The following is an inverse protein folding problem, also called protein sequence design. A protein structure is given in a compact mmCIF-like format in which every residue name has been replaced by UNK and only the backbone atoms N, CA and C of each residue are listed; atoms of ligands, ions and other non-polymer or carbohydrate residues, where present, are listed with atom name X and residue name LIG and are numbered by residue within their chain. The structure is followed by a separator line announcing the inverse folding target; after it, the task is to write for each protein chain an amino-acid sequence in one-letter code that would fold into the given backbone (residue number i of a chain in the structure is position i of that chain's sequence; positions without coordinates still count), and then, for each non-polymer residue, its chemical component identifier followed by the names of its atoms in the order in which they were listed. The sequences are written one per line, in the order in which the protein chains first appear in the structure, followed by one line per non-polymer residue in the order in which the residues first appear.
data_IF_779444188463
#
_entry.id   IF_779444188463
#
_cell.length_a   1.000
_cell.length_b   1.000
_cell.length_c   1.000
_cell.angle_alpha   90.00
_cell.angle_beta   90.00
_cell.angle_gamma   90.00
#
_symmetry.space_group_name_H-M   'P 1'
#
loop_
_entity.id
_entity.type
_entity.pdbx_description
1 polymer ?
#
# COMPACT_ATOMS: atom_id res chain seq x y z
N UNK A 1 11.67 35.10 38.53
CA UNK A 1 11.55 35.29 36.53
C UNK A 1 9.94 34.96 36.29
N UNK A 2 9.38 35.90 36.07
CA UNK A 2 7.58 35.96 35.29
C UNK A 2 7.84 35.22 34.03
N UNK A 3 7.81 34.43 33.01
CA UNK A 3 8.28 33.63 32.32
C UNK A 3 6.95 34.00 31.07
N UNK A 4 7.31 34.53 30.34
CA UNK A 4 6.58 34.86 29.11
C UNK A 4 7.02 34.78 28.45
N UNK A 5 6.14 33.31 28.15
CA UNK A 5 5.87 32.27 27.11
C UNK A 5 4.18 32.07 27.03
N UNK A 6 3.50 33.23 26.22
CA UNK A 6 2.26 32.92 25.55
C UNK A 6 2.66 32.25 24.08
N UNK A 7 2.92 31.25 23.82
CA UNK A 7 2.39 30.53 22.73
C UNK A 7 1.50 29.74 21.97
N UNK A 8 0.58 30.02 20.73
CA UNK A 8 0.02 29.22 20.43
C UNK A 8 -0.77 27.92 20.79
N UNK A 9 -1.24 27.65 20.81
CA UNK A 9 -2.01 26.30 21.81
C UNK A 9 -2.21 25.34 20.40
N UNK A 10 -1.95 23.97 20.87
CA UNK A 10 -1.93 23.09 19.60
C UNK A 10 -3.89 22.90 19.66
N UNK A 11 -4.70 22.74 18.73
CA UNK A 11 -6.21 22.50 18.22
C UNK A 11 -5.97 21.31 18.24
N UNK A 12 -5.26 20.22 18.64
CA UNK A 12 -5.69 19.03 18.53
C UNK A 12 -5.09 18.23 20.03
N UNK A 13 -4.35 18.64 20.43
CA UNK A 13 -3.74 18.34 21.82
C UNK A 13 -3.73 19.17 22.97
N UNK A 14 -3.84 20.27 22.63
CA UNK A 14 -4.20 22.03 23.97
C UNK A 14 -2.66 22.31 24.06
N UNK A 15 -1.61 21.50 24.07
CA UNK A 15 0.10 22.08 24.41
C UNK A 15 0.42 22.92 23.50
N UNK A 16 1.21 24.25 24.34
CA UNK A 16 1.92 25.22 23.48
C UNK A 16 2.59 24.56 22.38
N UNK A 17 2.42 25.48 20.99
CA UNK A 17 3.14 24.90 19.78
C UNK A 17 4.73 26.23 19.86
N UNK A 18 5.75 25.49 19.65
CA UNK A 18 6.47 26.35 19.53
C UNK A 18 6.48 27.09 18.08
N UNK A 19 6.90 27.90 17.45
CA UNK A 19 7.35 28.57 16.06
C UNK A 19 8.14 27.71 15.76
N UNK A 20 9.12 27.21 15.64
CA UNK A 20 9.63 25.74 15.04
C UNK A 20 9.20 24.12 14.79
N UNK A 21 7.75 24.39 15.22
CA UNK A 21 7.05 22.79 15.12
C UNK A 21 5.72 23.31 14.71
N UNK A 22 5.07 24.37 14.36
CA UNK A 22 3.98 25.40 14.24
C UNK A 22 3.34 25.14 12.78
N UNK A 23 2.10 24.56 12.81
CA UNK A 23 1.41 24.38 11.60
C UNK A 23 -0.14 24.99 11.78
N UNK A 24 0.24 26.11 10.78
CA UNK A 24 -1.25 27.51 11.05
C UNK A 24 -1.91 26.75 10.17
N UNK A 25 -3.14 25.99 10.30
CA UNK A 25 -4.22 26.13 9.64
C UNK A 25 -5.73 26.52 10.53
N UNK A 26 -6.34 27.40 8.95
CA UNK A 26 -7.48 27.57 9.44
C UNK A 26 -7.49 28.58 11.00
N UNK A 27 -6.45 29.41 10.93
CA UNK A 27 -6.23 30.48 11.99
C UNK A 27 -5.96 29.63 13.32
N UNK A 28 -6.14 28.30 13.18
CA UNK A 28 -5.16 27.28 14.36
C UNK A 28 -3.66 27.06 14.45
N UNK A 29 -2.66 27.19 14.95
CA UNK A 29 -1.98 26.30 15.10
C UNK A 29 -1.99 24.81 15.48
N UNK A 30 -1.06 23.77 15.29
CA UNK A 30 -0.72 22.68 15.16
C UNK A 30 0.38 22.31 15.42
N UNK A 31 0.79 20.99 16.13
CA UNK A 31 2.23 20.30 15.75
C UNK A 31 2.60 19.67 14.45
N UNK A 32 3.64 19.85 14.40
CA UNK A 32 3.56 18.60 12.89
C UNK A 32 3.20 17.19 12.93
N UNK A 33 3.25 16.77 14.23
CA UNK A 33 2.89 15.37 14.82
C UNK A 33 1.44 15.56 15.00
N UNK A 34 0.63 16.57 15.26
CA UNK A 34 -0.99 16.36 15.58
C UNK A 34 -2.05 16.90 14.41
N UNK A 35 -0.91 17.30 13.50
CA UNK A 35 -1.56 17.50 12.04
C UNK A 35 -2.26 16.06 11.83
N UNK A 36 -2.88 15.46 11.44
CA UNK A 36 -3.30 14.59 11.12
C UNK A 36 -4.53 14.38 10.91
N UNK A 37 -5.45 13.99 9.85
CA UNK A 37 -7.53 13.61 9.86
C UNK A 37 -7.67 13.48 9.97
N UNK A 38 -8.68 13.84 10.33
CA UNK A 38 -9.72 13.25 12.03
C UNK A 38 -10.74 12.16 11.65
N UNK A 39 -10.56 12.20 10.04
CA UNK A 39 -11.60 10.66 10.33
C UNK A 39 -10.73 9.55 9.75
N UNK A 40 -9.66 9.74 9.02
CA UNK A 40 -8.91 8.74 8.79
C UNK A 40 -7.50 8.08 9.40
N UNK A 41 -7.14 9.58 9.99
CA UNK A 41 -6.01 9.42 10.98
C UNK A 41 -4.42 9.53 10.69
N UNK A 42 -4.79 9.79 9.09
CA UNK A 42 -3.49 10.16 8.33
C UNK A 42 -3.33 11.61 8.36
N UNK A 43 -1.77 11.65 8.67
CA UNK A 43 -0.64 12.56 8.91
C UNK A 43 -1.43 13.27 6.87
N UNK A 44 -1.20 14.93 7.70
CA UNK A 44 -1.51 15.65 6.48
C UNK A 44 -0.61 16.44 6.31
N UNK A 45 -0.32 17.27 5.39
CA UNK A 45 0.67 18.00 4.64
C UNK A 45 -0.03 19.54 4.35
N UNK A 46 0.87 20.62 4.01
CA UNK A 46 0.53 22.11 4.34
C UNK A 46 -0.34 22.20 3.14
N UNK A 47 -0.40 21.44 2.16
CA UNK A 47 -0.68 21.84 0.62
C UNK A 47 -2.21 20.45 0.47
N UNK A 48 -2.28 19.41 1.33
CA UNK A 48 -3.43 18.45 0.90
C UNK A 48 -4.72 18.47 2.12
N UNK A 49 -4.66 19.43 2.97
CA UNK A 49 -5.34 19.74 3.88
C UNK A 49 -6.83 20.65 3.36
N UNK A 50 -7.83 20.29 3.62
CA UNK A 50 -9.29 20.72 3.87
C UNK A 50 -9.44 20.92 5.48
N UNK A 51 -10.30 21.96 5.33
CA UNK A 51 -10.77 22.75 7.31
C UNK A 51 -12.20 22.69 7.24
N UNK A 52 -12.96 22.13 7.96
CA UNK A 52 -14.36 21.86 8.37
C UNK A 52 -14.34 22.71 9.90
N UNK A 53 -15.50 24.02 10.09
CA UNK A 53 -15.64 24.26 11.04
C UNK A 53 -14.87 23.86 12.45
N UNK A 54 -13.74 23.77 12.34
CA UNK A 54 -12.68 23.75 13.10
C UNK A 54 -11.78 22.31 13.42
N UNK A 55 -11.99 21.42 12.52
CA UNK A 55 -11.52 20.21 12.27
C UNK A 55 -10.74 20.09 10.82
N UNK A 56 -9.78 19.30 10.86
CA UNK A 56 -8.80 19.33 9.75
C UNK A 56 -9.15 18.01 9.44
N UNK A 57 -9.07 17.43 7.80
CA UNK A 57 -9.57 16.64 6.93
C UNK A 57 -8.43 16.29 5.54
N UNK A 58 -8.44 15.14 5.36
CA UNK A 58 -7.65 14.80 4.02
C UNK A 58 -8.69 15.81 3.00
N UNK A 59 -8.40 16.19 1.55
CA UNK A 59 -9.39 16.23 0.59
C UNK A 59 -10.05 15.25 -0.03
N UNK A 60 -9.31 13.75 0.40
CA UNK A 60 -10.39 12.92 -0.38
C UNK A 60 -12.04 12.25 1.33
N UNK A 61 -11.22 12.91 2.24
CA UNK A 61 -12.23 12.49 3.05
C UNK A 61 -13.41 14.00 3.12
N UNK A 62 -12.77 14.90 3.52
CA UNK A 62 -13.64 16.20 3.17
C UNK A 62 -14.65 16.26 2.08
N UNK A 63 -14.03 15.51 0.27
CA UNK A 63 -14.78 15.63 -0.55
C UNK A 63 -15.97 13.77 -0.10
N UNK A 64 -16.02 13.22 1.02
CA UNK A 64 -16.24 12.22 0.90
C UNK A 64 -17.60 12.66 2.02
N UNK A 65 -17.03 13.41 2.84
CA UNK A 65 -18.04 13.69 3.87
C UNK A 65 -19.22 14.98 3.26
N UNK A 66 -18.14 16.01 3.00
CA UNK A 66 -18.67 17.22 2.88
C UNK A 66 -18.92 17.65 0.98
N UNK A 67 -18.57 16.68 0.58
CA UNK A 67 -18.35 17.22 -1.21
C UNK A 67 -20.02 16.82 -1.32
N UNK A 68 -20.70 17.14 -3.13
CA UNK A 68 -21.85 17.26 -3.67
C UNK A 68 -22.23 15.65 -3.40
N UNK A 69 -23.00 15.41 -2.01
CA UNK A 69 -23.85 14.05 -2.57
C UNK A 69 -24.96 13.71 -4.00
N UNK A 70 -24.38 13.26 -4.45
CA UNK A 70 -25.28 12.65 -5.73
C UNK A 70 -24.38 13.06 -7.11
N UNK A 71 -23.31 13.49 -7.20
CA UNK A 71 -22.59 13.47 -8.33
C UNK A 71 -21.04 13.06 -7.40
N UNK A 72 -20.87 11.31 -8.03
CA UNK A 72 -19.81 10.74 -7.58
C UNK A 72 -18.19 11.45 -7.61
N UNK A 73 -17.66 11.30 -6.47
CA UNK A 73 -16.15 11.16 -6.89
C UNK A 73 -14.88 10.52 -7.06
N UNK A 74 -15.67 9.47 -8.47
CA UNK A 74 -15.20 9.03 -9.26
C UNK A 74 -15.00 9.86 -10.24
N UNK A 75 -13.31 10.15 -10.26
CA UNK A 75 -12.45 10.03 -12.00
C UNK A 75 -12.98 9.17 -13.09
N UNK A 76 -14.34 9.57 -13.74
CA UNK A 76 -14.98 8.64 -14.60
C UNK A 76 -16.61 8.45 -14.24
N UNK A 77 -17.17 8.26 -15.85
CA UNK A 77 -18.20 7.82 -15.61
C UNK A 77 -18.38 6.11 -15.96
N UNK A 78 -18.94 5.56 -14.72
CA UNK A 78 -18.76 4.31 -14.36
C UNK A 78 -18.62 3.30 -12.51
N UNK A 79 -18.52 4.70 -11.59
CA UNK A 79 -18.22 4.06 -10.12
C UNK A 79 -19.15 5.06 -9.42
N UNK A 80 -20.28 4.81 -9.11
CA UNK A 80 -21.15 4.68 -8.58
C UNK A 80 -21.01 4.27 -7.09
N UNK A 81 -20.30 4.29 -6.13
CA UNK A 81 -20.17 3.91 -4.97
C UNK A 81 -20.11 5.27 -3.92
N UNK A 82 -21.77 5.65 -4.05
CA UNK A 82 -22.52 6.34 -3.13
C UNK A 82 -22.77 5.66 -0.82
N UNK A 83 -21.07 5.37 -0.69
CA UNK A 83 -21.11 4.65 0.60
C UNK A 83 -21.18 5.31 1.72
N UNK A 84 -22.36 5.71 2.14
CA UNK A 84 -22.33 6.36 3.24
C UNK A 84 -23.02 4.92 4.24
N UNK A 85 -21.37 4.67 4.66
CA UNK A 85 -20.99 3.21 5.43
C UNK A 85 -21.67 3.01 6.91
N UNK A 86 -23.25 3.34 6.58
CA UNK A 86 -24.32 3.08 7.39
C UNK A 86 -24.99 2.14 7.50
N UNK A 87 -25.07 1.25 6.90
CA UNK A 87 -26.06 -0.31 6.76
C UNK A 87 -24.96 -1.94 6.87
N UNK A 88 -24.01 -1.97 6.99
CA UNK A 88 -23.26 -2.96 7.32
C UNK A 88 -23.08 -3.35 8.82
N UNK A 89 -23.85 -3.41 10.17
CA UNK A 89 -23.62 -3.93 10.96
C UNK A 89 -23.25 -4.93 11.53
N UNK A 90 -21.82 -4.63 11.66
CA UNK A 90 -20.70 -5.27 12.09
C UNK A 90 -20.07 -4.64 13.20
N UNK A 91 -21.07 -5.34 14.37
CA UNK A 91 -20.76 -4.66 15.91
C UNK A 91 -19.11 -5.04 15.70
N UNK A 92 -18.28 -4.29 15.71
CA UNK A 92 -16.70 -4.22 16.56
C UNK A 92 -16.40 -3.60 17.67
N UNK A 93 -16.79 -4.54 18.70
CA UNK A 93 -16.87 -4.10 20.07
C UNK A 93 -15.51 -3.62 20.41
N UNK A 94 -15.16 -1.93 20.62
CA UNK A 94 -14.40 -1.32 21.43
C UNK A 94 -12.85 -1.75 21.15
N UNK A 95 -11.87 -0.75 21.04
CA UNK A 95 -10.81 -0.98 21.32
C UNK A 95 -10.07 0.61 21.35
N UNK A 96 -9.99 0.64 22.77
CA UNK A 96 -8.93 1.53 23.06
C UNK A 96 -7.40 2.05 22.45
N UNK A 97 -6.99 3.42 22.37
CA UNK A 97 -5.71 3.73 22.37
C UNK A 97 -4.57 2.85 22.77
N UNK A 98 -3.60 2.69 22.20
CA UNK A 98 -2.23 2.33 22.56
C UNK A 98 -1.15 3.35 22.30
N UNK A 99 -0.43 4.21 23.71
CA UNK A 99 0.51 4.94 23.36
C UNK A 99 1.95 3.89 23.01
N UNK A 100 2.68 4.97 22.19
CA UNK A 100 3.58 4.30 21.40
C UNK A 100 5.09 4.76 22.20
N UNK A 101 5.77 3.58 22.66
CA UNK A 101 7.24 3.29 22.44
C UNK A 101 7.67 2.10 23.28
N UNK A 102 8.95 1.30 23.49
CA UNK A 102 10.02 1.54 22.28
C UNK A 102 10.15 0.05 22.54
N UNK A 103 11.38 -0.24 21.35
CA UNK A 103 12.41 -1.21 20.82
C UNK A 103 13.09 -1.98 22.04
N UNK A 104 13.08 -3.75 22.66
CA UNK A 104 13.99 -4.48 22.54
C UNK A 104 13.53 -5.64 23.31
N UNK A 105 14.46 -6.98 23.17
CA UNK A 105 13.75 -7.91 22.30
C UNK A 105 13.93 -8.73 23.98
N UNK A 106 13.14 -9.83 24.16
CA UNK A 106 13.38 -11.03 24.97
C UNK A 106 12.64 -12.03 24.61
N UNK A 107 13.23 -13.17 24.82
CA UNK A 107 12.72 -14.75 23.53
C UNK A 107 11.67 -15.23 24.47
N UNK A 108 10.51 -15.42 23.66
CA UNK A 108 9.60 -16.42 24.36
C UNK A 108 9.23 -17.48 23.32
N UNK A 109 9.83 -18.86 23.59
CA UNK A 109 9.49 -19.92 23.09
C UNK A 109 8.03 -20.50 23.68
N UNK A 110 6.84 -20.74 22.68
CA UNK A 110 6.42 -21.19 23.28
C UNK A 110 4.91 -21.42 22.10
N UNK A 111 5.18 -22.46 21.51
CA UNK A 111 4.23 -22.68 20.19
C UNK A 111 2.72 -22.64 20.32
N UNK A 112 1.84 -21.90 19.64
CA UNK A 112 0.25 -22.49 19.11
C UNK A 112 0.72 -22.28 18.02
N UNK A 113 0.66 -23.54 17.49
CA UNK A 113 0.15 -23.30 15.99
C UNK A 113 -1.06 -23.34 14.99
N UNK A 114 -1.92 -22.10 15.19
CA UNK A 114 -3.10 -22.20 14.81
C UNK A 114 -2.48 -22.19 13.21
N UNK A 115 -2.66 -23.57 12.06
CA UNK A 115 -2.47 -23.50 10.87
C UNK A 115 -3.40 -22.59 9.88
N UNK A 116 -3.27 -21.52 10.01
CA UNK A 116 -3.94 -20.98 8.98
C UNK A 116 -2.50 -21.12 7.68
N UNK A 117 -3.27 -21.33 7.08
CA UNK A 117 -2.10 -21.89 5.47
C UNK A 117 -2.09 -20.72 5.08
N UNK A 118 -0.90 -20.11 5.21
CA UNK A 118 -0.31 -18.77 4.90
C UNK A 118 0.11 -18.68 3.40
N UNK A 119 -0.51 -18.80 2.14
CA UNK A 119 0.14 -19.22 1.10
C UNK A 119 1.62 -18.45 0.60
N UNK A 120 2.93 -19.56 0.79
CA UNK A 120 4.18 -19.33 0.48
C UNK A 120 4.50 -18.94 -0.63
N UNK A 121 5.40 -17.93 -0.94
CA UNK A 121 5.89 -17.53 -2.53
C UNK A 121 7.31 -18.30 -2.30
N UNK A 122 7.54 -19.46 -4.14
CA UNK A 122 8.21 -20.77 -3.96
C UNK A 122 9.48 -19.80 -4.29
N UNK A 123 9.68 -18.30 -4.76
CA UNK A 123 11.30 -17.99 -5.20
C UNK A 123 11.33 -17.19 -3.99
N UNK A 124 10.65 -16.70 -2.97
CA UNK A 124 11.63 -16.02 -1.56
C UNK A 124 11.01 -17.03 -0.56
N UNK A 125 10.18 -17.58 -0.09
CA UNK A 125 10.16 -18.38 0.85
C UNK A 125 9.36 -17.15 1.76
N UNK A 126 8.39 -16.57 1.38
CA UNK A 126 7.95 -16.02 2.50
C UNK A 126 6.50 -15.96 2.37
N UNK A 127 5.83 -15.97 3.12
CA UNK A 127 4.61 -15.60 3.48
C UNK A 127 3.63 -14.36 2.67
N UNK A 128 3.09 -14.66 1.71
CA UNK A 128 2.75 -13.69 0.94
C UNK A 128 0.93 -13.85 1.02
N UNK A 129 0.62 -12.44 1.76
CA UNK A 129 -0.48 -11.81 2.03
C UNK A 129 -1.52 -11.13 1.24
N UNK A 130 -2.71 -11.47 1.56
CA UNK A 130 -3.52 -10.77 -0.11
C UNK A 130 -3.58 -9.51 -0.80
N UNK A 131 -2.55 -8.73 -0.25
CA UNK A 131 -2.27 -7.14 -0.52
C UNK A 131 -1.40 -7.58 -1.61
N UNK A 132 -0.57 -8.54 -1.63
CA UNK A 132 0.64 -8.91 -2.30
C UNK A 132 0.28 -10.21 -3.04
N UNK A 133 -0.73 -11.04 -3.13
CA UNK A 133 -0.82 -11.90 -3.53
C UNK A 133 -1.25 -11.65 -5.29
N UNK A 134 -0.70 -12.78 -5.94
CA UNK A 134 -0.70 -13.02 -7.61
C UNK A 134 -0.85 -14.69 -7.54
N UNK A 135 -1.52 -14.78 -8.32
CA UNK A 135 -1.27 -16.31 -8.97
C UNK A 135 -0.73 -16.54 -9.87
N UNK A 136 0.27 -17.32 -10.40
CA UNK A 136 0.73 -18.12 -11.17
C UNK A 136 1.46 -19.03 -10.80
N UNK A 137 1.05 -19.97 -12.31
CA UNK A 137 1.11 -21.54 -12.31
C UNK A 137 0.50 -22.11 -10.93
N UNK A 138 -0.84 -21.73 -10.73
CA UNK A 138 -1.46 -22.53 -9.78
C UNK A 138 -0.68 -21.93 -8.21
N UNK A 139 0.54 -21.08 -7.92
CA UNK A 139 1.39 -21.15 -6.69
C UNK A 139 0.77 -19.65 -6.71
N UNK A 140 0.90 -19.26 -5.10
CA UNK A 140 1.04 -17.23 -4.68
C UNK A 140 1.90 -16.89 -5.30
N UNK A 141 2.48 -16.35 -5.47
CA UNK A 141 3.64 -14.89 -5.83
C UNK A 141 3.48 -13.84 -5.28
N UNK A 142 4.46 -12.90 -4.94
CA UNK A 142 4.63 -11.40 -4.40
C UNK A 142 4.43 -10.85 -5.53
N UNK A 143 3.83 -9.72 -6.11
CA UNK A 143 3.68 -8.54 -7.19
C UNK A 143 5.96 -7.98 -7.22
N UNK A 144 6.44 -8.41 -6.24
CA UNK A 144 7.48 -8.33 -6.17
C UNK A 144 8.62 -9.11 -7.02
N UNK A 145 8.24 -10.35 -6.33
CA UNK A 145 8.82 -11.50 -6.81
C UNK A 145 8.11 -12.71 -8.32
N UNK A 146 7.14 -11.32 -8.86
CA UNK A 146 6.92 -11.60 -9.96
C UNK A 146 7.52 -11.84 -11.26
N UNK A 147 8.94 -12.04 -11.47
CA UNK A 147 9.54 -11.18 -12.91
C UNK A 147 10.01 -12.54 -13.36
N UNK A 148 10.24 -12.53 -14.46
CA UNK A 148 10.93 -13.48 -15.32
C UNK A 148 12.42 -13.58 -14.97
N UNK A 149 12.62 -15.05 -14.77
CA UNK A 149 13.97 -15.75 -14.36
C UNK A 149 14.92 -15.52 -15.20
N UNK A 150 14.61 -15.11 -17.13
CA UNK A 150 16.04 -14.52 -17.78
C UNK A 150 16.08 -13.57 -17.79
N UNK A 151 15.56 -12.56 -18.10
CA UNK A 151 15.34 -11.25 -17.97
C UNK A 151 15.07 -10.49 -17.19
N UNK A 152 14.37 -10.71 -15.98
CA UNK A 152 13.99 -9.94 -15.01
C UNK A 152 13.08 -8.80 -14.74
N UNK A 153 12.56 -8.94 -16.01
CA UNK A 153 11.46 -8.63 -16.44
C UNK A 153 9.92 -8.85 -15.64
N UNK A 154 9.40 -7.56 -14.78
CA UNK A 154 8.10 -7.91 -14.36
C UNK A 154 7.14 -8.15 -14.89
N UNK A 155 6.68 -9.42 -14.88
CA UNK A 155 5.32 -10.02 -15.33
C UNK A 155 3.81 -9.65 -15.02
N UNK A 156 2.92 -9.70 -15.85
CA UNK A 156 1.51 -9.20 -15.24
C UNK A 156 0.73 -10.64 -15.62
N UNK A 157 -0.11 -10.43 -14.55
CA UNK A 157 -0.67 -11.72 -14.42
C UNK A 157 -1.20 -12.68 -15.78
N UNK A 158 -1.50 -11.75 -16.67
CA UNK A 158 -2.26 -12.29 -17.84
C UNK A 158 -1.58 -12.68 -19.25
N UNK A 159 0.22 -12.47 -19.35
CA UNK A 159 1.01 -12.91 -19.81
C UNK A 159 2.27 -13.75 -19.40
N UNK A 160 2.48 -14.36 -18.28
CA UNK A 160 3.20 -15.75 -17.26
C UNK A 160 3.27 -16.59 -18.03
N UNK A 161 3.87 -17.68 -18.27
CA UNK A 161 4.11 -19.12 -18.18
C UNK A 161 4.94 -19.56 -17.27
N UNK A 162 5.12 -20.70 -16.60
CA UNK A 162 5.49 -21.04 -15.63
C UNK A 162 6.12 -22.71 -16.32
N UNK A 163 7.49 -22.46 -16.02
CA UNK A 163 7.99 -24.19 -16.16
C UNK A 163 8.64 -24.71 -14.85
N UNK A 164 8.63 -25.93 -14.55
CA UNK A 164 9.42 -26.48 -13.50
C UNK A 164 9.59 -25.43 -12.35
N UNK A 165 8.28 -24.81 -12.14
CA UNK A 165 8.18 -24.02 -10.69
C UNK A 165 9.06 -22.42 -11.34
N UNK A 166 9.62 -22.37 -12.27
CA UNK A 166 10.16 -20.94 -12.40
C UNK A 166 8.65 -19.67 -13.27
N UNK A 167 9.16 -18.88 -13.40
CA UNK A 167 8.40 -17.58 -14.40
C UNK A 167 9.02 -17.33 -15.25
N UNK A 168 8.65 -17.34 -16.28
CA UNK A 168 9.22 -16.99 -17.92
C UNK A 168 8.20 -16.06 -18.74
N UNK A 169 8.73 -14.94 -19.02
CA UNK A 169 8.00 -13.82 -20.35
C UNK A 169 7.79 -15.20 -21.25
N UNK A 170 6.49 -14.49 -21.80
CA UNK A 170 6.17 -15.18 -23.27
C UNK A 170 7.29 -15.78 -24.62
N UNK A 171 7.98 -14.14 -24.52
CA UNK A 171 9.39 -13.97 -25.52
C UNK A 171 10.40 -14.72 -25.28
N UNK A 172 10.84 -14.85 -23.81
CA UNK A 172 11.82 -15.53 -23.20
C UNK A 172 11.88 -17.13 -23.26
N UNK A 173 10.47 -17.58 -22.93
CA UNK A 173 9.70 -18.85 -22.91
C UNK A 173 10.20 -19.05 -24.70
N UNK A 174 9.04 -18.49 -25.55
CA UNK A 174 9.02 -18.51 -27.12
C UNK A 174 11.08 -18.84 -27.58
N UNK A 175 11.69 -17.97 -26.96
CA UNK A 175 13.09 -18.02 -27.28
C UNK A 175 14.19 -19.20 -26.99
N UNK A 176 13.57 -19.83 -25.13
CA UNK A 176 14.62 -21.02 -24.95
C UNK A 176 13.91 -22.34 -25.19
N UNK A 177 12.21 -22.44 -25.39
CA UNK A 177 11.60 -23.61 -25.35
C UNK A 177 10.91 -23.52 -25.76
N UNK A 178 10.55 -22.59 -27.21
CA UNK A 178 9.39 -22.91 -28.13
C UNK A 178 10.64 -23.86 -29.43
N UNK A 179 9.96 -24.54 -30.15
CA UNK A 179 10.34 -25.43 -31.24
C UNK A 179 11.09 -24.74 -32.18
N UNK A 180 12.32 -24.93 -32.19
CA UNK A 180 13.51 -24.36 -32.74
C UNK A 180 13.43 -24.89 -33.88
N UNK A 181 12.51 -25.24 -34.55
CA UNK A 181 12.44 -25.72 -36.54
C UNK A 181 10.88 -25.42 -36.91
N UNK A 182 10.84 -24.71 -37.69
CA UNK A 182 10.36 -24.73 -38.50
C UNK A 182 10.66 -23.54 -39.36
N UNK A 183 11.18 -23.67 -41.32
CA UNK A 183 12.47 -22.20 -41.12
C UNK A 183 11.41 -22.22 -42.16
N UNK A 184 11.97 -20.45 -42.90
CA UNK A 184 11.75 -19.58 -44.01
C UNK A 184 13.08 -18.99 -43.91
N UNK A 185 13.86 -19.24 -44.79
CA UNK A 185 15.00 -18.88 -45.65
C UNK A 185 16.13 -17.83 -45.15
N UNK A 186 17.43 -18.31 -45.62
CA UNK A 186 18.35 -17.64 -45.63
C UNK A 186 19.59 -17.96 -45.07
N UNK A 187 20.78 -18.54 -45.71
CA UNK A 187 22.26 -18.71 -45.90
C UNK A 187 22.83 -17.87 -44.33
N UNK A 188 23.91 -18.62 -43.26
CA UNK A 188 24.94 -19.17 -43.77
C UNK A 188 25.49 -20.04 -42.70
N UNK A 189 25.92 -20.76 -43.16
CA UNK A 189 27.05 -21.68 -42.42
C UNK A 189 27.97 -20.75 -41.79
N UNK A 190 29.11 -21.16 -40.62
CA UNK A 190 30.02 -22.59 -40.27
C UNK A 190 30.17 -22.46 -39.11
N UNK A 191 30.27 -24.03 -38.59
CA UNK A 191 31.09 -24.55 -37.67
C UNK A 191 32.83 -24.48 -37.14
N UNK A 192 32.83 -23.84 -36.46
CA UNK A 192 34.49 -24.13 -35.97
C UNK A 192 34.46 -24.67 -34.65
N UNK A 193 34.65 -25.88 -34.74
CA UNK A 193 34.82 -26.52 -33.51
C UNK A 193 36.84 -26.87 -32.93
N UNK A 194 37.56 -26.09 -32.49
CA UNK A 194 38.87 -26.90 -31.80
C UNK A 194 39.44 -26.47 -30.35
#
# INVERSE_FOLDING_TARGET
MPNWGGGAKCGACEKTVYHAEEIQCNGRSFHKSCFLCMACRKALDSTTVAAHESEIYCKTCYGRKYGPKGVGFGQGAGCLSTDTGDHLGLNLQQGSPKPARPSTPTNASKFAKKVVDVDKCPRCGKSVYAAEKIMGGGKPWHKSCFRCAICGKSLESTNVTDKDGELYCKVCYAKNFGPKGIGFGGLTQVEKKE
#
